data_IF_278689558653
#
_entry.id   IF_278689558653
#
_cell.length_a   1.000
_cell.length_b   1.000
_cell.length_c   1.000
_cell.angle_alpha   90.00
_cell.angle_beta   90.00
_cell.angle_gamma   90.00
#
_symmetry.space_group_name_H-M   'P 1'
#
loop_
_entity.id
_entity.type
_entity.pdbx_description
1 polymer ?
#
# COMPACT_ATOMS: atom_id res chain seq x y z
N UNK A 1 -6.53 -17.66 25.29
CA UNK A 1 -6.94 -16.81 24.11
C UNK A 1 -6.19 -15.57 23.80
N UNK A 2 -5.26 -15.52 22.62
CA UNK A 2 -4.01 -15.16 22.50
C UNK A 2 -3.88 -13.30 22.31
N UNK A 3 -3.67 -12.60 23.45
CA UNK A 3 -3.87 -10.99 23.05
C UNK A 3 -3.45 -10.13 21.76
N UNK A 4 -3.99 -9.76 21.42
CA UNK A 4 -3.57 -9.01 19.72
C UNK A 4 -2.71 -7.43 20.40
N UNK A 5 -1.32 -7.92 20.08
CA UNK A 5 -0.60 -7.05 20.50
C UNK A 5 -1.21 -5.74 19.28
N UNK A 6 -0.99 -4.60 19.88
CA UNK A 6 -1.28 -3.39 19.08
C UNK A 6 0.06 -3.09 18.32
N UNK A 7 -0.63 -2.99 16.76
CA UNK A 7 0.80 -2.88 15.69
C UNK A 7 1.51 -1.42 15.88
N UNK A 8 1.31 -0.61 17.00
CA UNK A 8 2.15 0.55 17.46
C UNK A 8 3.24 -0.21 18.23
N UNK A 9 3.53 -1.21 18.82
CA UNK A 9 4.69 -1.79 19.72
C UNK A 9 6.11 -1.96 18.72
N UNK A 10 5.75 -2.62 17.41
CA UNK A 10 7.19 -2.86 16.55
C UNK A 10 7.51 -1.66 15.97
N UNK A 11 7.15 -0.05 17.15
CA UNK A 11 7.65 1.30 16.09
C UNK A 11 8.75 1.61 17.16
N UNK A 12 10.25 0.50 16.43
CA UNK A 12 11.49 0.65 17.18
C UNK A 12 11.75 2.61 16.36
N UNK A 13 12.49 2.70 17.57
CA UNK A 13 12.97 4.39 17.98
C UNK A 13 13.71 4.98 16.34
N UNK A 14 13.68 5.46 15.62
CA UNK A 14 14.32 5.82 14.33
C UNK A 14 15.45 6.55 14.88
N UNK A 15 16.48 6.62 14.47
CA UNK A 15 17.76 7.73 14.17
C UNK A 15 17.17 8.73 13.55
N UNK A 16 17.57 9.54 13.61
CA UNK A 16 17.02 11.29 14.15
C UNK A 16 18.20 11.72 12.82
N UNK A 17 19.50 10.72 12.24
CA UNK A 17 20.41 11.26 11.46
C UNK A 17 20.59 10.77 10.03
N UNK A 18 19.58 9.50 9.67
CA UNK A 18 19.45 9.04 8.45
C UNK A 18 18.68 10.08 7.52
N UNK A 19 19.40 10.35 6.24
CA UNK A 19 18.89 10.98 5.07
C UNK A 19 17.85 9.94 4.55
N UNK A 20 16.44 10.49 5.18
CA UNK A 20 15.34 9.33 4.50
C UNK A 20 15.11 9.44 3.24
N UNK A 21 15.60 8.45 2.45
CA UNK A 21 14.98 7.93 0.88
C UNK A 21 13.17 8.06 0.88
N UNK A 22 12.57 9.11 -0.07
CA UNK A 22 11.70 9.49 0.03
C UNK A 22 10.80 9.41 -1.41
N UNK A 23 10.29 8.68 -2.05
CA UNK A 23 9.07 8.21 -3.10
C UNK A 23 9.10 9.70 -3.38
N UNK A 24 8.86 9.94 -4.45
CA UNK A 24 8.26 10.65 -5.24
C UNK A 24 7.08 10.32 -6.71
N UNK A 25 6.78 10.40 -6.93
CA UNK A 25 5.39 10.51 -7.87
C UNK A 25 5.89 10.47 -9.35
N UNK A 26 6.71 11.42 -9.20
CA UNK A 26 7.46 12.06 -10.71
C UNK A 26 8.93 11.33 -10.64
N UNK A 27 9.44 10.56 -9.87
CA UNK A 27 10.92 10.09 -10.07
C UNK A 27 10.54 8.75 -10.06
N UNK A 28 11.65 8.33 -10.41
CA UNK A 28 11.68 6.77 -10.83
C UNK A 28 12.49 6.48 -9.52
N UNK A 29 12.35 4.88 -9.34
CA UNK A 29 12.99 4.22 -8.38
C UNK A 29 14.31 4.22 -8.77
N UNK A 30 15.16 4.53 -7.36
CA UNK A 30 16.71 4.45 -7.74
C UNK A 30 16.99 3.31 -6.95
N UNK A 31 17.27 2.13 -7.66
CA UNK A 31 17.52 0.65 -7.57
C UNK A 31 19.24 0.67 -6.84
N UNK A 32 19.41 1.60 -7.30
CA UNK A 32 21.03 1.99 -6.83
C UNK A 32 20.90 2.38 -5.19
N UNK A 33 20.29 3.04 -5.09
CA UNK A 33 20.15 3.92 -3.35
C UNK A 33 19.41 2.41 -2.60
N UNK A 34 18.35 1.79 -3.13
CA UNK A 34 17.81 0.89 -2.47
C UNK A 34 18.74 -0.39 -1.78
N UNK A 35 19.69 -0.82 -2.68
CA UNK A 35 20.86 -1.67 -2.80
C UNK A 35 22.01 -1.34 -1.72
N UNK A 36 21.99 0.01 -1.29
CA UNK A 36 23.34 0.10 -0.15
C UNK A 36 22.49 -0.13 1.12
N UNK A 37 23.04 -0.72 1.67
CA UNK A 37 23.30 -0.96 3.43
C UNK A 37 22.24 -2.43 3.30
N UNK A 38 21.86 -3.21 2.66
CA UNK A 38 21.05 -4.23 2.61
C UNK A 38 21.55 -4.94 4.05
N UNK A 39 22.08 -4.67 4.40
CA UNK A 39 23.07 -5.69 5.45
C UNK A 39 22.24 -5.10 7.41
N UNK A 40 22.20 -3.89 7.14
CA UNK A 40 21.64 -2.88 7.93
C UNK A 40 20.09 -2.65 7.51
N UNK A 41 19.49 -3.78 6.87
CA UNK A 41 17.74 -3.29 6.68
C UNK A 41 17.32 -4.09 7.83
N UNK A 42 15.90 -4.20 8.41
CA UNK A 42 15.39 -4.30 9.14
C UNK A 42 13.75 -4.24 8.26
N UNK A 43 13.07 -5.45 8.20
CA UNK A 43 11.22 -5.29 7.80
C UNK A 43 10.63 -4.52 9.23
N UNK A 44 9.65 -3.37 8.49
CA UNK A 44 9.38 -2.67 9.21
C UNK A 44 7.53 -2.89 9.74
N UNK A 45 7.32 -4.43 8.94
CA UNK A 45 6.28 -4.91 10.26
C UNK A 45 6.37 -6.35 9.96
N UNK A 46 5.87 -7.17 10.31
CA UNK A 46 5.83 -8.58 10.05
C UNK A 46 4.20 -8.67 10.43
N UNK A 47 3.97 -10.35 9.76
CA UNK A 47 2.72 -10.87 9.20
C UNK A 47 1.90 -10.68 8.08
N UNK A 48 0.44 -10.96 8.22
CA UNK A 48 -0.54 -10.79 6.88
C UNK A 48 -1.18 -9.69 7.01
N UNK A 49 -1.69 -8.93 6.34
CA UNK A 49 -3.16 -7.47 6.56
C UNK A 49 -3.56 -8.36 5.67
N UNK A 50 -4.71 -7.77 6.09
CA UNK A 50 -6.20 -8.05 5.25
C UNK A 50 -6.46 -6.75 4.80
N UNK A 51 -7.03 -6.18 3.43
CA UNK A 51 -7.46 -5.47 3.35
C UNK A 51 -8.71 -4.88 4.46
N UNK A 52 -8.80 -3.56 4.76
CA UNK A 52 -9.90 -3.05 5.39
C UNK A 52 -11.41 -2.94 4.55
N UNK A 53 -12.07 -3.36 4.90
CA UNK A 53 -13.98 -3.72 3.95
C UNK A 53 -14.63 -2.16 4.73
N UNK A 54 -14.88 -1.83 4.04
CA UNK A 54 -15.92 -0.73 4.13
C UNK A 54 -17.32 -1.11 4.02
N UNK A 55 -18.02 -0.67 5.05
CA UNK A 55 -19.72 -1.37 5.12
C UNK A 55 -20.50 -0.84 3.78
N UNK A 56 -21.65 -2.02 3.31
CA UNK A 56 -22.52 -2.16 2.36
C UNK A 56 -22.59 -0.89 2.14
N UNK A 57 -22.99 -0.46 1.03
CA UNK A 57 -23.72 0.83 0.49
C UNK A 57 -22.93 2.12 0.43
N UNK A 58 -21.84 1.87 0.63
CA UNK A 58 -20.70 3.16 0.39
C UNK A 58 -20.45 3.73 -1.04
N UNK A 59 -20.46 4.63 -0.97
CA UNK A 59 -21.29 5.99 -1.77
C UNK A 59 -19.48 6.40 -2.78
N UNK A 60 -19.35 5.89 -3.53
CA UNK A 60 -17.94 6.03 -4.55
C UNK A 60 -18.44 6.82 -5.71
N UNK A 61 -18.09 8.15 -6.06
CA UNK A 61 -18.42 9.19 -7.08
C UNK A 61 -20.19 9.02 -6.45
N UNK A 62 -20.45 8.90 -8.20
CA UNK A 62 -21.79 8.57 -8.42
C UNK A 62 -22.49 7.05 -7.90
N UNK A 63 -22.10 6.22 -7.73
CA UNK A 63 -22.32 4.82 -7.34
C UNK A 63 -22.33 4.44 -6.10
N UNK A 64 -22.67 3.29 -5.73
CA UNK A 64 -23.24 2.63 -4.12
C UNK A 64 -22.59 1.26 -4.42
N UNK A 65 -21.35 1.03 -3.47
CA UNK A 65 -21.01 -0.62 -3.72
C UNK A 65 -21.39 -1.31 -2.34
N UNK A 66 -21.36 -2.24 -2.64
CA UNK A 66 -22.08 -3.25 -1.89
C UNK A 66 -20.65 -4.32 -1.16
N UNK A 67 -19.37 -4.51 -2.07
CA UNK A 67 -18.01 -4.67 -1.33
C UNK A 67 -17.19 -4.34 -2.22
N UNK A 68 -16.47 -3.35 -1.23
CA UNK A 68 -15.39 -2.33 -1.25
C UNK A 68 -14.41 -2.11 -0.32
N UNK A 69 -13.27 -1.70 -0.03
CA UNK A 69 -12.45 -1.23 0.43
C UNK A 69 -11.51 -0.05 0.76
N UNK A 70 -11.35 0.22 2.24
CA UNK A 70 -10.30 1.53 1.97
C UNK A 70 -9.90 1.97 0.23
N UNK A 71 -9.54 2.78 0.00
CA UNK A 71 -9.27 3.78 -0.90
C UNK A 71 -7.62 3.99 -1.41
N UNK A 72 -6.92 3.91 -2.13
CA UNK A 72 -5.54 3.74 -2.25
C UNK A 72 -5.05 5.33 -2.01
N UNK A 73 -4.11 6.21 -1.93
CA UNK A 73 -3.89 7.27 -1.60
C UNK A 73 -3.19 8.27 -2.97
N UNK A 74 -2.49 6.91 -4.10
CA UNK A 74 -2.24 7.18 -5.17
C UNK A 74 -2.13 5.81 -6.06
N UNK A 75 -2.57 5.91 -7.24
CA UNK A 75 -2.91 4.92 -8.30
C UNK A 75 -3.37 5.42 -9.40
N UNK A 76 -4.18 4.35 -10.52
CA UNK A 76 -3.64 5.27 -11.48
C UNK A 76 -5.40 3.71 -11.95
N UNK A 77 -6.63 4.58 -11.86
CA UNK A 77 -7.96 4.34 -12.23
C UNK A 77 -8.12 3.63 -13.48
N UNK A 78 -8.74 2.65 -14.01
CA UNK A 78 -9.49 2.39 -15.28
C UNK A 78 -9.34 3.32 -16.30
N UNK A 79 -9.30 3.10 -17.64
CA UNK A 79 -9.30 3.92 -18.66
C UNK A 79 -10.85 4.83 -18.68
N UNK A 80 -11.57 4.14 -18.37
CA UNK A 80 -13.30 4.78 -18.80
C UNK A 80 -13.16 5.29 -17.51
N UNK A 81 -12.51 5.65 -16.33
CA UNK A 81 -12.89 5.88 -15.13
C UNK A 81 -12.87 7.73 -15.14
N UNK A 82 -12.52 8.31 -16.05
CA UNK A 82 -12.57 9.24 -17.04
C UNK A 82 -14.04 10.41 -16.83
N UNK A 83 -14.88 9.07 -17.47
CA UNK A 83 -16.81 9.45 -17.21
C UNK A 83 -17.11 9.92 -15.95
N UNK A 84 -16.53 9.12 -15.49
CA UNK A 84 -16.93 9.13 -13.51
C UNK A 84 -16.14 10.29 -13.04
N UNK A 85 -15.34 10.76 -13.18
CA UNK A 85 -14.08 11.73 -12.48
C UNK A 85 -13.65 11.10 -11.98
N UNK A 86 -12.42 10.09 -12.48
CA UNK A 86 -11.35 9.23 -12.42
C UNK A 86 -11.92 8.48 -10.86
N UNK A 87 -12.73 8.23 -10.69
CA UNK A 87 -12.80 7.31 -9.14
C UNK A 87 -12.13 5.88 -9.49
N UNK A 88 -11.46 5.58 -8.63
CA UNK A 88 -10.59 4.16 -8.59
C UNK A 88 -11.07 3.37 -7.00
N UNK A 89 -12.44 2.71 -7.33
CA UNK A 89 -13.23 1.83 -6.04
C UNK A 89 -11.74 0.61 -6.13
N UNK A 90 -12.04 0.44 -4.99
CA UNK A 90 -10.79 -1.16 -4.36
C UNK A 90 -11.49 -2.31 -3.61
N UNK A 91 -10.94 -3.23 -4.38
CA UNK A 91 -12.35 -4.68 -3.96
C UNK A 91 -12.01 -4.99 -2.72
N UNK A 92 -12.53 -5.58 -1.76
CA UNK A 92 -12.16 -6.40 -0.45
C UNK A 92 -11.07 -7.44 -0.27
N UNK A 93 -11.04 -8.08 -1.60
CA UNK A 93 -10.52 -8.98 -1.79
C UNK A 93 -8.62 -8.57 -1.79
N UNK A 94 -7.69 -9.84 -1.13
CA UNK A 94 -6.57 -9.31 -2.17
C UNK A 94 -6.46 -9.47 -3.16
N UNK A 95 -5.59 -8.54 -4.17
CA UNK A 95 -5.28 -8.94 -5.39
C UNK A 95 -3.83 -9.37 -5.53
N UNK A 96 -3.51 -10.47 -6.22
CA UNK A 96 -2.11 -11.04 -6.44
C UNK A 96 -1.91 -10.53 -7.77
N UNK A 97 -0.56 -10.37 -7.83
CA UNK A 97 0.19 -10.47 -9.35
C UNK A 97 1.37 -11.21 -9.08
N UNK A 98 1.93 -12.24 -10.51
CA UNK A 98 3.32 -12.50 -10.81
C UNK A 98 3.71 -11.96 -11.10
N UNK A 99 5.01 -11.86 -10.25
CA UNK A 99 6.36 -10.84 -10.77
C UNK A 99 8.05 -11.97 -10.57
N UNK A 100 8.31 -12.23 -11.69
CA UNK A 100 9.30 -13.53 -11.40
C UNK A 100 9.86 -13.62 -12.43
N UNK A 101 10.95 -12.46 -12.83
CA UNK A 101 11.39 -12.10 -14.36
C UNK A 101 13.16 -12.58 -14.47
N UNK A 102 13.32 -13.52 -13.29
CA UNK A 102 14.86 -13.90 -13.14
C UNK A 102 15.81 -12.87 -12.95
N UNK A 103 15.34 -11.59 -12.70
CA UNK A 103 16.55 -10.40 -12.75
C UNK A 103 15.66 -9.41 -11.44
N UNK A 104 16.61 -8.96 -10.32
CA UNK A 104 16.74 -8.02 -10.07
C UNK A 104 17.47 -6.07 -9.86
#
# INVERSE_FOLDING_TARGET
MSEIKNVNEYRGKMDKNIKKYVLKTNKKIDVLEILKDLDKYKPRRKGWTWRKKLPKGTLVGPFVYNQISENLENSQPLPAAHYFKNIDPQPDCIITSEIASGRF
#
